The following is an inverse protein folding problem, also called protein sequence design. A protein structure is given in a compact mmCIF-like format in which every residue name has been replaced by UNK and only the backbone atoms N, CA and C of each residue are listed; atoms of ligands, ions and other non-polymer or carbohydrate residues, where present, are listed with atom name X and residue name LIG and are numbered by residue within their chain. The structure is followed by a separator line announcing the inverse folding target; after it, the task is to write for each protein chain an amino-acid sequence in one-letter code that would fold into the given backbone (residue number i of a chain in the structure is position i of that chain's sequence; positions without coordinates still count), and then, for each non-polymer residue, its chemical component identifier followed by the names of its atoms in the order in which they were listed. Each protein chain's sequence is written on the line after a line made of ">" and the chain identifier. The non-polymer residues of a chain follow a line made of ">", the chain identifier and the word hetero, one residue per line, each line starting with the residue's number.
data_IF_223412434435
#
_entry.id   IF_223412434435
#
_cell.length_a   1.000
_cell.length_b   1.000
_cell.length_c   1.000
_cell.angle_alpha   90.00
_cell.angle_beta   90.00
_cell.angle_gamma   90.00
#
_symmetry.space_group_name_H-M   'P 1'
#
loop_
_entity.id
_entity.type
_entity.pdbx_description
1 polymer ?
#
# COMPACT_ATOMS: atom_id res chain seq x y z
N UNK A 1 -1.34 -4.87 12.23
CA UNK A 1 -2.69 -4.78 11.43
C UNK A 1 -4.01 -3.69 11.96
N UNK A 2 -4.29 -4.27 13.51
CA UNK A 2 -5.19 -3.70 14.11
C UNK A 2 -5.01 -1.84 14.27
N UNK A 3 -4.00 -1.34 14.50
CA UNK A 3 -3.93 -0.02 14.43
C UNK A 3 -3.80 0.63 13.50
N UNK A 4 -3.50 -0.01 11.77
CA UNK A 4 -3.86 0.29 10.81
C UNK A 4 -5.34 0.59 10.31
N UNK A 5 -5.89 -0.23 10.61
CA UNK A 5 -7.53 -0.67 10.62
C UNK A 5 -7.99 0.74 11.21
N UNK A 6 -7.70 0.75 12.93
CA UNK A 6 -8.41 1.67 13.53
C UNK A 6 -7.81 3.34 12.64
N UNK A 7 -6.59 3.36 12.07
CA UNK A 7 -6.60 4.62 11.89
C UNK A 7 -7.02 5.14 10.18
N UNK A 8 -7.48 4.04 9.54
CA UNK A 8 -8.34 4.28 7.93
C UNK A 8 -9.81 4.32 8.76
N UNK A 9 -10.18 4.03 9.80
CA UNK A 9 -11.69 4.02 10.20
C UNK A 9 -11.69 5.44 11.02
N UNK A 10 -10.57 6.03 11.46
CA UNK A 10 -10.75 6.99 12.41
C UNK A 10 -10.46 8.36 11.11
N UNK A 11 -9.46 7.87 9.45
CA UNK A 11 -10.04 9.31 8.80
C UNK A 11 -11.14 9.10 8.21
N UNK A 12 -12.10 7.91 7.99
CA UNK A 12 -13.22 7.95 7.19
C UNK A 12 -14.53 8.49 8.46
N UNK A 13 -14.29 8.29 9.79
CA UNK A 13 -15.01 9.30 10.41
C UNK A 13 -14.91 10.85 10.71
N UNK A 14 -13.39 11.45 9.92
CA UNK A 14 -13.57 12.65 9.70
C UNK A 14 -14.12 13.24 8.16
N UNK A 15 -14.84 12.35 7.40
CA UNK A 15 -15.44 12.50 6.38
C UNK A 15 -14.26 12.10 5.30
N UNK A 16 -12.95 11.39 5.03
CA UNK A 16 -12.22 10.80 4.29
C UNK A 16 -10.88 12.21 4.25
N UNK A 17 -9.98 11.31 3.50
CA UNK A 17 -9.34 12.26 2.16
C UNK A 17 -9.55 13.33 1.71
N UNK A 18 -9.15 14.48 1.58
CA UNK A 18 -9.42 15.71 0.33
C UNK A 18 -8.83 15.16 -0.51
N UNK A 19 -10.12 14.99 -1.54
CA UNK A 19 -9.27 14.47 -3.33
C UNK A 19 -9.15 15.83 -4.09
N UNK A 20 -7.93 15.89 -5.16
CA UNK A 20 -7.86 16.71 -5.70
C UNK A 20 -8.60 16.38 -6.80
N UNK A 21 -9.76 17.37 -7.01
CA UNK A 21 -10.98 17.54 -7.97
C UNK A 21 -10.47 17.71 -9.65
N UNK A 22 -10.26 16.79 -10.16
CA UNK A 22 -11.15 16.29 -11.89
C UNK A 22 -10.11 17.57 -12.82
N UNK A 23 -8.93 17.39 -12.64
CA UNK A 23 -7.80 17.72 -13.78
C UNK A 23 -7.70 16.72 -14.42
N UNK A 24 -7.46 16.55 -15.66
CA UNK A 24 -7.58 15.21 -16.39
C UNK A 24 -6.43 14.38 -16.91
N UNK A 25 -4.99 14.57 -15.81
CA UNK A 25 -4.27 13.95 -15.50
C UNK A 25 -4.30 13.15 -14.20
N UNK A 26 -4.24 12.17 -14.76
CA UNK A 26 -4.97 10.83 -13.33
C UNK A 26 -3.67 10.39 -12.65
N UNK A 27 -2.25 10.61 -12.72
CA UNK A 27 -1.69 10.70 -12.17
C UNK A 27 -0.97 11.46 -11.68
N UNK A 28 -0.98 12.86 -11.79
CA UNK A 28 -0.31 14.23 -10.81
C UNK A 28 -1.41 14.08 -9.52
N UNK A 29 -2.69 13.87 -9.88
CA UNK A 29 -3.72 13.59 -8.72
C UNK A 29 -3.86 12.38 -7.49
N UNK A 30 -3.26 11.74 -8.36
CA UNK A 30 -3.00 9.80 -7.37
C UNK A 30 -1.80 10.79 -6.22
N UNK A 31 -0.79 11.49 -7.12
CA UNK A 31 0.46 11.60 -6.03
C UNK A 31 -0.39 12.43 -4.87
N UNK A 32 -0.95 13.36 -5.55
CA UNK A 32 -1.48 14.59 -4.36
C UNK A 32 -2.34 14.23 -3.32
N UNK A 33 -3.41 12.95 -4.47
CA UNK A 33 -4.41 12.40 -3.04
C UNK A 33 -2.89 11.29 -1.53
N UNK A 34 -2.34 10.86 -2.30
CA UNK A 34 -1.51 10.26 -0.97
C UNK A 34 -0.67 10.41 -0.31
N UNK A 35 -0.31 12.00 -1.11
CA UNK A 35 0.51 12.84 -0.04
C UNK A 35 -0.22 13.59 1.31
N UNK A 36 -1.89 13.71 0.16
CA UNK A 36 -2.55 14.31 1.74
C UNK A 36 -3.12 13.50 2.56
N UNK A 37 -2.96 12.14 2.17
CA UNK A 37 -3.25 11.42 3.01
C UNK A 37 -2.33 10.99 4.31
N UNK A 38 -0.77 10.93 3.73
CA UNK A 38 -0.55 11.15 4.54
C UNK A 38 0.22 11.99 5.39
N UNK A 39 -0.30 13.02 4.93
CA UNK A 39 0.25 14.59 5.98
C UNK A 39 -1.35 14.27 7.17
N UNK A 40 -2.40 14.07 6.72
CA UNK A 40 -3.57 13.86 7.45
C UNK A 40 -3.12 12.65 8.95
N UNK A 41 -2.77 11.64 8.29
CA UNK A 41 -1.92 10.62 9.67
C UNK A 41 -1.28 10.93 10.43
N UNK A 42 -0.12 12.24 9.77
CA UNK A 42 1.40 12.32 10.74
C UNK A 42 0.34 13.35 11.46
N UNK A 43 -0.32 14.68 11.00
CA UNK A 43 -0.89 15.18 11.87
C UNK A 43 -1.61 14.40 13.17
N UNK A 44 -2.76 13.01 12.87
CA UNK A 44 -3.26 12.19 14.00
C UNK A 44 -2.29 11.59 14.74
N UNK A 45 -1.44 10.85 14.16
CA UNK A 45 -0.46 9.95 14.59
C UNK A 45 1.06 10.34 14.82
N UNK A 46 1.48 11.50 14.47
CA UNK A 46 3.04 11.70 14.41
C UNK A 46 3.92 11.13 13.42
N UNK A 47 4.82 11.77 13.45
CA UNK A 47 5.86 11.01 12.52
C UNK A 47 7.19 10.02 13.20
N UNK A 48 6.65 10.02 14.02
CA UNK A 48 7.30 8.34 14.83
C UNK A 48 6.23 7.31 14.55
N UNK A 49 5.60 7.53 14.46
CA UNK A 49 3.92 6.21 13.94
C UNK A 49 3.58 6.37 12.61
N UNK A 50 3.93 7.57 11.87
CA UNK A 50 3.64 7.42 10.48
C UNK A 50 5.04 7.93 9.88
N UNK A 51 5.52 7.12 8.93
CA UNK A 51 6.92 7.67 8.33
C UNK A 51 6.98 7.41 7.14
N UNK A 52 7.20 8.57 6.46
CA UNK A 52 7.61 8.49 4.91
C UNK A 52 8.64 7.90 4.52
N UNK A 53 8.72 7.37 3.50
CA UNK A 53 9.76 6.32 2.90
C UNK A 53 11.01 7.32 2.66
N UNK A 54 12.10 6.74 2.30
CA UNK A 54 13.19 7.51 2.00
C UNK A 54 12.97 7.11 0.28
N UNK A 55 13.76 8.23 -0.59
CA UNK A 55 13.88 7.85 -1.81
C UNK A 55 14.18 6.48 -2.11
N UNK A 56 13.27 5.89 -2.94
CA UNK A 56 13.49 4.22 -3.35
C UNK A 56 12.99 3.39 -2.70
N UNK A 57 12.19 3.50 -1.90
CA UNK A 57 11.61 2.64 -0.83
C UNK A 57 10.62 1.82 -2.10
N UNK A 58 10.08 0.94 -1.71
CA UNK A 58 9.03 -0.45 -1.93
C UNK A 58 7.67 -0.42 -1.70
N UNK A 59 7.51 0.66 -0.90
CA UNK A 59 6.37 1.13 0.00
C UNK A 59 5.92 2.47 0.05
N UNK A 60 4.79 3.11 0.04
CA UNK A 60 4.50 4.18 0.11
C UNK A 60 4.51 5.21 1.63
N UNK A 61 4.21 4.68 2.85
CA UNK A 61 4.70 4.44 3.43
C UNK A 61 4.55 3.83 4.54
N UNK A 62 5.34 3.93 6.13
CA UNK A 62 5.52 3.39 7.51
C UNK A 62 4.25 3.34 8.44
N UNK A 63 3.71 2.74 8.42
CA UNK A 63 2.68 3.21 9.46
C UNK A 63 2.76 2.05 10.62
N UNK A 64 3.14 2.35 11.71
CA UNK A 64 3.27 1.60 13.27
C UNK A 64 4.32 0.40 13.21
N UNK A 65 5.30 0.96 12.58
CA UNK A 65 6.69 -0.56 11.62
C UNK A 65 6.19 -0.59 10.97
N UNK A 66 5.17 -0.70 10.03
CA UNK A 66 4.43 -1.31 8.96
C UNK A 66 4.56 -0.84 7.34
N UNK A 67 5.24 -1.78 6.69
CA UNK A 67 5.47 -0.99 5.41
C UNK A 67 4.03 -1.32 4.70
N UNK A 68 2.96 0.03 4.32
CA UNK A 68 1.65 0.15 3.46
C UNK A 68 1.89 0.88 1.99
N UNK A 69 1.66 0.21 0.88
CA UNK A 69 1.07 0.90 -0.31
C UNK A 69 -0.07 1.73 -0.13
N UNK A 70 -0.15 2.99 -0.51
CA UNK A 70 -1.60 3.86 -1.16
C UNK A 70 -1.61 3.63 -2.40
N UNK A 71 -3.21 3.24 -2.96
CA UNK A 71 -3.27 3.60 -4.07
C UNK A 71 -4.79 4.48 -4.27
N UNK A 72 -4.57 5.46 -5.33
CA UNK A 72 -5.75 6.30 -5.36
C UNK A 72 -6.15 5.70 -6.82
N UNK A 73 -7.66 5.21 -6.75
CA UNK A 73 -8.47 5.07 -7.98
C UNK A 73 -10.26 5.30 -8.14
N UNK A 74 -10.76 5.77 -8.80
CA UNK A 74 -12.14 5.66 -8.83
C UNK A 74 -12.97 4.11 -8.99
N UNK A 75 -11.91 2.87 -8.25
CA UNK A 75 -12.79 1.81 -8.49
C UNK A 75 -13.21 1.12 -9.20
N UNK A 76 -13.31 1.63 -10.28
CA UNK A 76 -13.78 1.21 -11.80
C UNK A 76 -12.53 0.72 -12.66
N UNK A 77 -11.45 1.34 -12.23
CA UNK A 77 -9.95 0.80 -13.00
C UNK A 77 -9.38 -0.41 -12.98
N UNK A 78 -9.09 -0.96 -13.65
CA UNK A 78 -8.01 -2.00 -13.78
C UNK A 78 -6.87 -1.88 -12.94
N UNK A 79 -6.42 -1.18 -11.65
CA UNK A 79 -5.44 -0.97 -11.29
C UNK A 79 -4.76 -2.43 -10.40
N UNK A 80 -3.44 -2.15 -11.25
CA UNK A 80 -2.83 -3.37 -10.41
C UNK A 80 -2.66 -2.86 -8.82
N UNK A 81 -3.01 -3.58 -8.46
CA UNK A 81 -2.72 -3.67 -6.62
C UNK A 81 -1.26 -4.88 -6.51
N UNK A 82 -0.95 -5.62 -7.03
CA UNK A 82 0.33 -6.10 -6.65
C UNK A 82 1.70 -5.42 -6.72
N UNK A 83 2.40 -5.94 -6.32
CA UNK A 83 3.65 -5.72 -6.00
C UNK A 83 4.52 -6.20 -5.81
N UNK A 84 5.63 -6.69 -6.76
CA UNK A 84 6.86 -7.75 -6.48
C UNK A 84 7.47 -7.83 -5.21
N UNK A 85 8.05 -6.61 -4.69
CA UNK A 85 8.09 -6.26 -3.24
C UNK A 85 7.14 -6.94 -1.92
N UNK A 86 5.57 -6.26 -2.17
CA UNK A 86 5.04 -6.78 -1.40
C UNK A 86 5.10 -8.15 -1.58
N UNK A 87 4.60 -9.05 -2.70
CA UNK A 87 4.40 -10.26 -2.68
C UNK A 87 5.52 -10.68 -1.42
N UNK A 88 7.00 -10.61 -2.12
CA UNK A 88 8.02 -11.11 -1.37
C UNK A 88 7.60 -11.17 0.28
N UNK A 89 7.30 -9.34 0.56
CA UNK A 89 7.24 -9.51 2.06
C UNK A 89 6.09 -10.40 2.93
N UNK A 90 4.85 -10.27 1.99
CA UNK A 90 3.52 -11.27 2.45
C UNK A 90 3.70 -13.08 2.93
N UNK A 91 4.68 -13.43 1.46
CA UNK A 91 4.75 -14.73 1.08
C UNK A 91 5.89 -15.35 1.62
N UNK A 92 7.26 -14.78 1.74
CA UNK A 92 8.44 -15.27 1.93
C UNK A 92 8.86 -14.98 3.54
N UNK A 93 9.56 -15.49 3.91
CA UNK A 93 10.81 -14.98 5.05
C UNK A 93 12.07 -14.09 4.94
N UNK A 94 11.85 -13.55 3.67
CA UNK A 94 13.33 -12.44 3.21
C UNK A 94 13.01 -11.37 4.25
N UNK A 95 13.90 -10.68 4.75
CA UNK A 95 13.96 -9.27 5.36
C UNK A 95 13.44 -8.11 4.20
N UNK A 96 13.25 -7.22 4.72
CA UNK A 96 12.90 -5.69 4.35
C UNK A 96 14.64 -5.64 3.59
N UNK A 97 15.67 -5.61 3.96
CA UNK A 97 16.84 -5.11 3.08
C UNK A 97 17.15 -6.55 2.39
N UNK A 98 16.85 -7.93 2.52
CA UNK A 98 16.80 -8.49 1.60
C UNK A 98 16.00 -8.09 -0.09
N UNK A 99 14.36 -8.23 0.52
CA UNK A 99 13.99 -7.15 -0.84
C UNK A 99 13.82 -6.40 -1.34
N UNK A 100 14.73 -5.19 -0.70
CA UNK A 100 15.73 -4.13 -1.46
C UNK A 100 16.60 -4.43 -2.05
N UNK A 101 17.12 -5.38 -1.72
CA UNK A 101 18.69 -5.57 -2.87
C UNK A 101 18.24 -6.59 -3.44
N UNK A 102 17.68 -7.09 -3.72
CA UNK A 102 16.88 -8.32 -4.75
C UNK A 102 16.79 -7.47 -6.46
N UNK A 103 16.34 -5.89 -5.95
CA UNK A 103 15.90 -5.36 -7.00
C UNK A 103 14.72 -5.58 -8.08
N UNK A 104 14.31 -5.22 -9.31
CA UNK A 104 12.86 -5.50 -9.91
C UNK A 104 12.96 -6.16 -11.06
N UNK A 105 14.28 -6.75 -11.18
CA UNK A 105 14.04 -8.14 -11.92
C UNK A 105 13.17 -9.32 -11.98
N UNK A 106 12.33 -10.12 -13.44
CA UNK A 106 11.66 -10.91 -12.72
C UNK A 106 12.33 -11.91 -12.54
N UNK A 107 13.09 -12.44 -13.53
CA UNK A 107 13.74 -14.01 -13.02
C UNK A 107 14.50 -13.80 -11.38
N UNK A 108 14.92 -12.98 -10.91
CA UNK A 108 15.61 -12.95 -9.75
C UNK A 108 14.07 -12.87 -8.60
N UNK A 109 13.07 -12.35 -8.89
CA UNK A 109 11.43 -12.28 -7.74
C UNK A 109 11.16 -13.61 -8.24
N UNK A 110 10.98 -14.73 -9.22
CA UNK A 110 10.46 -15.64 -9.26
C UNK A 110 11.33 -16.80 -8.61
N UNK A 111 12.84 -16.35 -8.42
CA UNK A 111 13.46 -17.48 -7.93
C UNK A 111 13.82 -17.39 -6.20
N UNK A 112 13.34 -15.66 -5.70
CA UNK A 112 13.24 -15.56 -4.47
C UNK A 112 11.36 -16.12 -3.88
N UNK A 113 10.78 -16.05 -4.63
CA UNK A 113 9.77 -16.00 -3.96
C UNK A 113 9.43 -18.01 -4.37
N UNK A 114 9.98 -18.74 -4.99
CA UNK A 114 10.14 -20.11 -4.84
C UNK A 114 10.68 -20.71 -3.88
N UNK A 115 12.53 -19.72 -3.63
CA UNK A 115 13.10 -20.10 -2.55
C UNK A 115 12.74 -20.20 -1.36
N UNK A 116 12.32 -18.66 -0.86
CA UNK A 116 11.77 -18.32 0.62
C UNK A 116 10.17 -18.63 0.93
N UNK A 117 9.87 -19.06 0.05
CA UNK A 117 8.27 -18.81 0.66
C UNK A 117 7.75 -19.69 1.87
N UNK A 118 7.33 -18.76 2.59
CA UNK A 118 7.22 -19.40 3.60
C UNK A 118 5.69 -18.69 4.34
N UNK A 119 5.05 -19.78 5.45
CA UNK A 119 3.77 -19.08 5.58
C UNK A 119 3.88 -18.06 7.45
N UNK A 120 4.26 -17.08 7.22
CA UNK A 120 4.85 -16.20 8.06
C UNK A 120 3.45 -15.45 8.99
N UNK A 121 3.22 -14.81 9.91
CA UNK A 121 2.50 -14.11 10.82
C UNK A 121 2.92 -12.29 10.51
N UNK A 122 3.07 -11.87 8.65
CA UNK A 122 3.15 -10.85 8.62
C UNK A 122 2.09 -10.51 7.03
N UNK A 123 1.86 -9.69 6.73
CA UNK A 123 1.31 -9.43 5.31
C UNK A 123 1.57 -7.74 4.75
N UNK A 124 1.27 -7.45 3.75
CA UNK A 124 1.45 -6.45 2.63
C UNK A 124 0.20 -5.57 2.53
N UNK A 125 -0.07 -4.27 3.47
CA UNK A 125 -1.58 -3.70 3.58
C UNK A 125 -1.28 -2.80 2.22
N UNK A 126 -2.42 -2.24 1.80
CA UNK A 126 -2.95 -1.78 0.88
C UNK A 126 -3.95 -0.69 1.48
N UNK A 127 -3.91 0.62 1.26
CA UNK A 127 -5.06 1.34 1.33
C UNK A 127 -5.11 2.43 0.31
N UNK A 128 -6.97 1.52 0.05
CA UNK A 128 -6.98 2.34 -1.07
C UNK A 128 -8.18 3.70 -1.07
N UNK A 129 -7.35 5.07 -2.07
CA UNK A 129 -8.52 6.37 -1.78
C UNK A 129 -9.15 5.90 -2.72
N UNK A 130 -10.52 5.67 -2.80
CA UNK A 130 -11.76 6.18 -3.44
C UNK A 130 -11.84 8.17 -3.80
N UNK A 131 -11.33 7.81 -5.46
CA UNK A 131 -11.31 9.32 -6.06
C UNK A 131 -13.12 9.81 -5.60
N UNK A 132 -13.76 9.01 -6.22
CA UNK A 132 -14.90 9.50 -6.35
C UNK A 132 -16.26 10.38 -4.56
N UNK A 133 -15.40 9.44 -3.75
CA UNK A 133 -15.75 10.20 -2.00
C UNK A 133 -14.97 10.68 -1.46
N UNK A 134 -13.75 10.29 -1.37
CA UNK A 134 -12.54 10.35 0.03
C UNK A 134 -12.23 9.78 0.60
N UNK A 135 -13.30 8.42 0.35
CA UNK A 135 -13.46 7.39 1.64
C UNK A 135 -12.05 6.49 1.31
N UNK A 136 -11.61 6.16 2.33
CA UNK A 136 -10.47 4.79 2.32
C UNK A 136 -10.80 3.27 2.19
N UNK A 137 -10.16 2.90 1.79
CA UNK A 137 -9.99 1.00 2.01
C UNK A 137 -8.86 0.62 2.75
N UNK A 138 -9.03 -0.28 3.67
CA UNK A 138 -8.18 -1.49 3.91
C UNK A 138 -8.02 -2.81 3.17
N UNK A 139 -7.06 -3.27 2.70
CA UNK A 139 -7.05 -4.34 2.09
C UNK A 139 -5.62 -4.68 2.59
N UNK A 140 -5.53 -6.12 1.97
CA UNK A 140 -3.74 -6.55 2.27
C UNK A 140 -3.70 -8.07 1.05
N UNK A 141 -2.41 -8.44 0.42
CA UNK A 141 -1.91 -9.02 -0.29
C UNK A 141 -3.12 -10.73 0.12
N UNK A 142 -2.48 -10.95 1.33
CA UNK A 142 -3.25 -11.99 1.81
C UNK A 142 -4.75 -12.38 1.51
N UNK A 143 -5.54 -11.16 1.91
CA UNK A 143 -6.32 -11.02 1.56
C UNK A 143 -7.44 -11.24 0.40
N UNK A 144 -6.57 -10.55 -0.80
CA UNK A 144 -6.68 -10.41 -1.81
C UNK A 144 -6.20 -11.72 -3.08
N UNK A 145 -5.63 -13.05 -2.33
CA UNK A 145 -5.31 -14.27 -2.58
C UNK A 145 -6.96 -14.63 -3.17
N UNK A 146 -7.85 -14.11 -2.18
CA UNK A 146 -9.02 -15.24 -2.62
C UNK A 146 -9.84 -14.44 -3.61
N UNK A 147 -9.27 -13.67 -4.00
CA UNK A 147 -10.27 -12.81 -5.33
C UNK A 147 -9.77 -14.04 -6.59
N UNK A 148 -10.66 -14.23 -7.42
CA UNK A 148 -10.33 -14.55 -9.05
C UNK A 148 -9.19 -13.43 -9.64
N UNK A 149 -8.36 -14.00 -9.84
CA UNK A 149 -7.56 -12.73 -10.89
C UNK A 149 -8.75 -12.72 -12.00
N UNK A 150 -8.89 -10.92 -12.73
CA UNK A 150 -9.21 -11.16 -13.93
C UNK A 150 -8.34 -11.27 -14.48
N UNK A 151 -8.41 -12.15 -15.84
CA UNK A 151 -7.47 -12.55 -16.85
C UNK A 151 -6.23 -11.53 -17.58
N UNK A 152 -6.00 -10.51 -17.42
CA UNK A 152 -5.24 -9.52 -17.64
C UNK A 152 -3.90 -9.40 -17.44
#
# INVERSE_FOLDING_TARGET
>A
MKKIAEAVDRINAQGGVAVSGRLDDGRINSLDDEATLIADLIDIYGEDDIVEPRAREWFDVRMFGEPVQIKSTKLQSNDNFSSKPGLLYAFTDMTEDEITDLGNGWASFEVALATNKADIDRDYHIIVIDKNTGMIHLTSLKRLRVLTPNGN
#
